data_IF_806822387124
#
_entry.id   IF_806822387124
#
_cell.length_a   1.000
_cell.length_b   1.000
_cell.length_c   1.000
_cell.angle_alpha   90.00
_cell.angle_beta   90.00
_cell.angle_gamma   90.00
#
_symmetry.space_group_name_H-M   'P 1'
#
loop_
_entity.id
_entity.type
_entity.pdbx_description
1 polymer ?
#
# COMPACT_ATOMS: atom_id res chain seq x y z
N UNK A 1 6.72 23.62 -12.90
CA UNK A 1 5.16 23.89 -12.54
C UNK A 1 5.03 23.30 -10.92
N UNK A 2 4.79 24.62 -10.21
CA UNK A 2 5.01 24.37 -8.77
C UNK A 2 3.50 24.09 -7.95
N UNK A 3 3.37 23.33 -7.11
CA UNK A 3 2.03 22.81 -5.82
C UNK A 3 1.68 24.10 -6.21
N UNK A 4 1.35 24.89 -6.23
CA UNK A 4 0.14 26.21 -6.35
C UNK A 4 -0.38 26.28 -7.63
N UNK A 5 0.29 26.02 -8.63
CA UNK A 5 -0.21 26.12 -9.96
C UNK A 5 -1.01 24.46 -10.12
N UNK A 6 -0.74 23.36 -9.21
CA UNK A 6 -1.08 22.32 -9.74
C UNK A 6 -2.77 21.97 -9.07
N UNK A 7 -2.88 22.96 -7.65
CA UNK A 7 -4.02 22.80 -7.49
C UNK A 7 -4.88 23.77 -8.10
N UNK A 8 -4.81 24.96 -9.03
CA UNK A 8 -5.25 25.32 -9.78
C UNK A 8 -5.65 24.51 -11.02
N UNK A 9 -5.20 23.62 -11.55
CA UNK A 9 -5.07 22.67 -12.60
C UNK A 9 -6.29 22.29 -12.90
N UNK A 10 -7.41 22.73 -14.00
CA UNK A 10 -8.69 21.70 -14.47
C UNK A 10 -8.51 19.97 -14.11
N UNK A 11 -9.16 19.89 -13.11
CA UNK A 11 -9.09 18.18 -12.92
C UNK A 11 -8.64 17.67 -14.25
N UNK A 12 -8.94 17.61 -15.15
CA UNK A 12 -9.38 16.32 -16.18
C UNK A 12 -8.43 16.43 -17.20
N UNK A 13 -7.91 18.00 -17.14
CA UNK A 13 -6.49 18.46 -17.65
C UNK A 13 -5.20 17.72 -16.94
N UNK A 14 -5.26 18.04 -14.98
CA UNK A 14 -4.82 16.97 -14.46
C UNK A 14 -4.14 15.88 -14.67
N UNK A 15 -5.50 14.96 -14.62
CA UNK A 15 -5.44 13.91 -14.68
C UNK A 15 -4.40 13.45 -15.97
N UNK A 16 -5.29 13.92 -17.16
CA UNK A 16 -4.36 13.91 -18.76
C UNK A 16 -2.57 13.80 -18.43
N UNK A 17 -2.31 15.02 -17.94
CA UNK A 17 -1.33 15.12 -17.24
C UNK A 17 -0.27 13.71 -16.92
N UNK A 18 -0.86 13.25 -15.70
CA UNK A 18 -0.18 12.57 -15.62
C UNK A 18 -0.11 10.99 -15.60
N UNK A 19 -1.00 11.07 -16.85
CA UNK A 19 -1.42 9.66 -17.40
C UNK A 19 -0.72 9.57 -18.52
N UNK A 20 -0.24 11.26 -19.36
CA UNK A 20 0.51 11.43 -20.66
C UNK A 20 1.87 11.02 -19.93
N UNK A 21 2.68 11.79 -19.38
CA UNK A 21 3.51 11.36 -18.23
C UNK A 21 3.96 10.17 -17.85
N UNK A 22 3.01 8.91 -17.36
CA UNK A 22 3.36 8.22 -16.71
C UNK A 22 3.04 7.00 -18.09
N UNK A 23 2.31 7.25 -19.06
CA UNK A 23 3.35 6.92 -20.50
C UNK A 23 4.43 7.15 -21.22
N UNK A 24 5.19 8.40 -20.82
CA UNK A 24 5.74 9.08 -21.19
C UNK A 24 7.27 8.39 -20.89
N UNK A 25 7.19 7.89 -19.89
CA UNK A 25 8.38 7.38 -19.01
C UNK A 25 8.24 5.89 -18.61
N UNK A 26 7.43 5.57 -19.43
CA UNK A 26 7.38 3.88 -19.37
C UNK A 26 6.87 3.18 -18.34
N UNK A 27 5.77 4.05 -17.34
CA UNK A 27 5.37 3.35 -15.98
C UNK A 27 4.31 2.48 -16.48
N UNK A 28 3.37 3.25 -17.45
CA UNK A 28 2.04 2.38 -17.72
C UNK A 28 2.58 1.81 -18.82
N UNK A 29 1.51 0.70 -19.29
CA UNK A 29 1.34 -0.21 -20.58
C UNK A 29 -0.17 0.45 -21.27
N UNK A 30 0.09 0.85 -22.00
CA UNK A 30 -0.57 1.68 -22.75
C UNK A 30 -2.22 0.54 -22.27
N UNK A 31 -3.09 0.76 -21.98
CA UNK A 31 -4.46 -0.30 -21.51
C UNK A 31 -5.86 1.08 -21.24
N UNK A 32 -6.53 0.68 -22.38
CA UNK A 32 -8.33 0.92 -21.80
C UNK A 32 -9.01 0.66 -20.24
N UNK A 33 -8.29 0.00 -19.27
CA UNK A 33 -8.15 0.30 -18.06
C UNK A 33 -9.09 0.28 -17.43
N UNK A 34 -8.53 1.85 -17.42
CA UNK A 34 -8.97 3.15 -16.55
C UNK A 34 -7.81 3.08 -14.76
N UNK A 35 -7.67 2.17 -15.16
CA UNK A 35 -6.23 2.66 -14.08
C UNK A 35 -5.63 3.85 -13.94
N UNK A 36 -5.25 4.27 -15.38
CA UNK A 36 -4.39 5.66 -14.80
C UNK A 36 -4.92 6.48 -14.09
N UNK A 37 -6.41 6.70 -14.54
CA UNK A 37 -7.56 7.69 -14.07
C UNK A 37 -7.32 7.50 -12.55
N UNK A 38 -7.89 6.28 -12.16
CA UNK A 38 -7.71 6.16 -10.86
C UNK A 38 -6.72 5.93 -9.70
N UNK A 39 -5.65 5.63 -10.09
CA UNK A 39 -4.12 6.12 -9.73
C UNK A 39 -4.13 7.71 -9.77
N UNK A 40 -4.35 8.78 -10.48
CA UNK A 40 -4.18 10.08 -10.83
C UNK A 40 -5.23 10.40 -10.11
N UNK A 41 -6.40 9.70 -9.06
CA UNK A 41 -7.53 10.41 -8.52
C UNK A 41 -6.71 10.39 -7.37
N UNK A 42 -6.20 8.86 -6.76
CA UNK A 42 -5.61 8.47 -5.57
C UNK A 42 -4.74 9.34 -5.18
N UNK A 43 -3.45 9.87 -6.11
CA UNK A 43 -2.30 10.80 -6.03
C UNK A 43 -2.42 12.34 -6.32
N UNK A 44 -3.36 12.63 -6.87
CA UNK A 44 -3.49 14.16 -6.93
C UNK A 44 -2.94 15.13 -6.05
N UNK A 45 -3.98 14.98 -4.78
CA UNK A 45 -3.87 15.85 -3.49
C UNK A 45 -2.43 15.82 -2.94
N UNK A 46 -1.64 14.19 -2.86
CA UNK A 46 -0.23 14.40 -2.35
C UNK A 46 0.71 14.64 -3.12
N UNK A 47 0.91 15.31 -4.61
CA UNK A 47 1.65 15.34 -6.05
C UNK A 47 1.68 17.00 -6.14
N UNK A 48 3.06 17.65 -5.36
CA UNK A 48 3.54 18.99 -5.55
C UNK A 48 3.79 19.48 -6.86
N UNK A 49 4.62 18.74 -7.63
CA UNK A 49 5.02 18.52 -9.44
C UNK A 49 4.48 17.90 -10.04
N UNK A 50 4.57 18.04 -11.35
CA UNK A 50 3.98 17.03 -12.30
C UNK A 50 5.29 16.11 -12.13
N UNK A 51 6.53 16.78 -12.23
CA UNK A 51 7.59 15.18 -11.97
C UNK A 51 7.72 14.26 -10.85
N UNK A 52 6.74 14.89 -10.08
CA UNK A 52 6.97 13.99 -8.92
C UNK A 52 5.70 13.09 -8.66
N UNK A 53 5.07 13.08 -10.16
CA UNK A 53 3.85 12.11 -10.56
C UNK A 53 4.82 10.68 -10.30
N UNK A 54 5.45 10.17 -11.01
CA UNK A 54 6.68 8.95 -10.77
C UNK A 54 6.65 8.57 -10.05
N UNK A 55 7.39 9.01 -9.08
CA UNK A 55 7.82 8.85 -8.02
C UNK A 55 6.64 8.71 -6.74
N UNK A 56 5.61 9.27 -6.82
CA UNK A 56 4.47 8.93 -6.59
C UNK A 56 3.91 7.49 -6.83
N UNK A 57 3.50 7.49 -8.01
CA UNK A 57 2.95 6.02 -8.05
C UNK A 57 3.62 4.87 -8.05
N UNK A 58 4.95 4.83 -8.57
CA UNK A 58 6.26 3.69 -8.16
C UNK A 58 5.81 3.62 -6.68
N UNK A 59 6.07 4.53 -5.77
CA UNK A 59 6.20 4.41 -4.53
C UNK A 59 4.89 3.70 -4.33
N UNK A 60 3.97 4.04 -4.86
CA UNK A 60 2.08 3.46 -4.37
C UNK A 60 2.73 1.87 -4.91
N UNK A 61 3.45 1.85 -5.81
CA UNK A 61 3.55 -0.18 -6.58
C UNK A 61 4.59 -0.58 -5.63
N UNK A 62 5.45 -0.03 -4.91
CA UNK A 62 6.30 -0.79 -4.19
C UNK A 62 6.11 -1.29 -2.86
N UNK A 63 6.77 -1.98 -2.40
CA UNK A 63 6.72 -3.21 -1.28
C UNK A 63 7.66 -2.70 -0.21
N UNK A 64 8.36 -1.95 -0.02
CA UNK A 64 9.24 -1.84 1.07
C UNK A 64 9.20 -3.00 2.81
N UNK A 65 8.33 -3.84 2.56
CA UNK A 65 7.95 -4.57 3.63
C UNK A 65 9.09 -4.84 4.53
N UNK A 66 10.20 -5.34 4.55
CA UNK A 66 11.34 -5.44 5.45
C UNK A 66 12.21 -4.28 6.22
N UNK A 67 11.96 -3.32 5.44
CA UNK A 67 12.91 -2.00 5.37
C UNK A 67 11.93 -1.38 6.19
N UNK A 68 10.52 -1.27 6.30
CA UNK A 68 9.87 -0.61 7.14
C UNK A 68 9.56 -1.44 8.22
N UNK A 69 9.41 -2.38 8.90
CA UNK A 69 9.15 -3.47 9.82
C UNK A 69 10.45 -3.63 10.74
N UNK A 70 11.48 -3.40 10.23
CA UNK A 70 12.58 -3.05 10.81
C UNK A 70 13.09 -1.68 11.21
N UNK A 71 12.29 -0.25 10.89
CA UNK A 71 12.39 0.78 11.17
C UNK A 71 11.83 1.64 12.79
N UNK A 72 12.23 2.34 13.05
CA UNK A 72 12.21 2.62 14.71
C UNK A 72 11.02 2.87 14.77
N UNK A 73 9.79 3.37 13.84
CA UNK A 73 8.45 4.01 13.39
C UNK A 73 7.83 2.85 13.31
N UNK A 74 7.69 1.83 13.31
CA UNK A 74 7.30 0.75 12.91
C UNK A 74 6.62 0.03 14.58
N UNK A 75 8.37 0.20 15.26
CA UNK A 75 7.78 -0.26 16.83
C UNK A 75 6.38 -0.62 17.52
N UNK A 76 5.69 0.53 17.18
CA UNK A 76 4.63 0.57 18.22
C UNK A 76 3.17 -0.21 16.96
N UNK A 77 3.78 -0.44 15.94
CA UNK A 77 2.99 -1.28 15.62
C UNK A 77 3.01 -2.90 15.46
N UNK A 78 4.39 -2.79 14.90
CA UNK A 78 5.07 -4.38 15.27
C UNK A 78 4.57 -4.75 16.65
N UNK A 79 4.69 -4.33 17.75
CA UNK A 79 4.62 -4.28 19.74
C UNK A 79 3.17 -4.55 19.74
N UNK A 80 2.32 -3.91 18.80
CA UNK A 80 0.70 -4.09 18.64
C UNK A 80 0.45 -5.37 18.52
N UNK A 81 1.26 -7.13 18.52
CA UNK A 81 0.97 -7.77 17.94
C UNK A 81 0.19 -8.01 16.30
N UNK A 82 1.76 -7.41 15.87
CA UNK A 82 1.22 -7.21 14.04
C UNK A 82 0.79 -8.77 13.49
N UNK A 83 1.99 -9.73 14.11
CA UNK A 83 1.92 -10.89 13.62
C UNK A 83 0.45 -11.56 13.71
N UNK A 84 -0.49 -11.10 14.62
CA UNK A 84 -1.70 -11.79 14.56
C UNK A 84 -2.34 -11.25 13.47
N UNK A 85 -2.38 -10.00 13.21
CA UNK A 85 -3.23 -9.80 11.78
C UNK A 85 -2.50 -10.41 10.74
N UNK A 86 -1.37 -10.19 10.64
CA UNK A 86 -0.60 -10.89 9.26
C UNK A 86 -1.38 -12.55 9.56
N UNK A 87 -1.38 -13.22 10.09
CA UNK A 87 -1.42 -14.70 10.21
C UNK A 87 -2.81 -14.47 9.79
N UNK A 88 -3.82 -13.60 10.11
CA UNK A 88 -5.47 -13.82 9.99
C UNK A 88 -5.32 -12.73 8.39
N UNK A 89 -4.63 -12.30 7.87
CA UNK A 89 -4.78 -11.43 6.69
C UNK A 89 -4.54 -12.38 5.54
N UNK A 90 -3.53 -13.28 5.74
CA UNK A 90 -2.43 -14.38 4.86
C UNK A 90 -3.83 -15.42 4.78
N UNK A 91 -4.54 -15.68 5.91
CA UNK A 91 -5.65 -16.88 5.98
C UNK A 91 -7.00 -16.67 4.97
N UNK A 92 -6.70 -15.18 5.08
CA UNK A 92 -8.34 -14.60 4.39
C UNK A 92 -7.64 -14.15 2.98
N UNK A 93 -6.42 -14.30 2.42
CA UNK A 93 -6.16 -14.15 1.12
C UNK A 93 -6.29 -15.62 0.88
N UNK A 94 -5.56 -16.57 1.29
CA UNK A 94 -5.64 -17.45 0.84
C UNK A 94 -6.95 -18.91 0.46
N UNK A 95 -8.02 -18.33 1.11
CA UNK A 95 -9.27 -18.55 1.10
C UNK A 95 -10.36 -17.78 -0.22
N UNK A 96 -9.27 -16.89 -0.68
CA UNK A 96 -9.45 -16.18 -1.97
C UNK A 96 -10.90 -15.44 -1.51
N UNK A 97 -11.10 -14.53 -0.09
CA UNK A 97 -12.44 -13.89 0.77
C UNK A 97 -11.60 -12.60 0.19
N UNK A 98 -10.24 -12.08 0.50
CA UNK A 98 -9.79 -10.68 0.23
C UNK A 98 -9.73 -10.35 -1.44
N UNK A 99 -9.44 -11.36 -2.23
CA UNK A 99 -9.42 -11.57 -3.50
C UNK A 99 -10.92 -10.88 -4.15
N UNK A 100 -11.67 -11.75 -3.60
CA UNK A 100 -13.43 -11.56 -4.04
C UNK A 100 -13.60 -9.96 -4.06
N UNK A 101 -13.31 -9.88 -2.39
CA UNK A 101 -13.50 -8.47 -2.07
C UNK A 101 -12.91 -7.05 -2.87
N UNK A 102 -11.60 -6.98 -3.26
CA UNK A 102 -10.87 -6.32 -4.48
C UNK A 102 -11.40 -6.19 -5.48
N UNK A 103 -11.64 -7.45 -5.94
CA UNK A 103 -12.53 -7.47 -7.51
C UNK A 103 -13.79 -6.39 -7.69
N UNK A 104 -14.39 -6.23 -6.34
CA UNK A 104 -15.65 -5.18 -5.98
C UNK A 104 -14.84 -3.74 -5.93
N UNK A 105 -13.49 -3.45 -6.01
CA UNK A 105 -12.88 -2.47 -5.87
C UNK A 105 -13.37 -1.73 -4.24
N UNK A 106 -13.96 -0.69 -4.43
CA UNK A 106 -13.26 0.23 -2.70
C UNK A 106 -14.67 -0.37 -2.45
N UNK A 107 -15.78 -0.50 -2.98
CA UNK A 107 -16.89 -0.62 -2.03
C UNK A 107 -16.17 -2.55 -1.15
N UNK A 108 -16.30 -3.17 -2.22
CA UNK A 108 -16.25 -4.36 -2.12
C UNK A 108 -14.99 -4.42 -0.42
N UNK A 109 -13.59 -3.37 -0.66
CA UNK A 109 -12.79 -3.26 0.39
C UNK A 109 -13.42 -2.63 1.85
N UNK A 110 -13.95 -2.23 1.33
CA UNK A 110 -15.05 -0.86 2.58
C UNK A 110 -15.49 -2.54 3.98
N UNK A 111 -16.82 -3.12 2.90
CA UNK A 111 -17.34 -4.78 3.54
C UNK A 111 -16.43 -5.40 4.20
N UNK A 112 -15.01 -5.73 3.40
CA UNK A 112 -14.70 -6.50 3.62
C UNK A 112 -13.52 -6.36 5.11
N UNK A 113 -13.29 -5.21 4.86
CA UNK A 113 -13.01 -4.80 6.50
C UNK A 113 -12.91 -4.73 7.45
N UNK A 114 -14.23 -3.86 7.00
CA UNK A 114 -15.67 -3.98 8.35
C UNK A 114 -15.60 -5.66 8.86
N UNK A 115 -15.67 -6.41 8.46
CA UNK A 115 -15.96 -8.21 8.53
C UNK A 115 -14.60 -8.37 9.31
N UNK A 116 -13.38 -8.48 8.61
CA UNK A 116 -12.22 -8.76 8.71
C UNK A 116 -11.66 -8.20 10.51
N UNK A 117 -12.16 -6.42 10.29
CA UNK A 117 -12.11 -6.10 11.90
C UNK A 117 -12.70 -6.33 12.64
N UNK A 118 -13.94 -6.99 12.90
CA UNK A 118 -14.87 -7.72 13.45
C UNK A 118 -14.03 -9.26 13.87
N UNK A 119 -13.78 -9.81 13.40
CA UNK A 119 -13.57 -11.24 13.21
C UNK A 119 -11.97 -11.10 14.05
N UNK A 120 -11.24 -10.53 13.70
CA UNK A 120 -9.95 -10.16 14.79
C UNK A 120 -10.29 -9.47 16.00
N UNK A 121 -11.32 -8.91 15.83
CA UNK A 121 -11.54 -7.50 17.43
C UNK A 121 -10.47 -6.77 16.98
N UNK A 122 -10.21 -5.94 16.28
CA UNK A 122 -9.74 -4.81 16.22
C UNK A 122 -10.54 -3.85 15.18
N UNK A 123 -10.14 -2.38 15.49
CA UNK A 123 -10.78 -1.18 15.03
C UNK A 123 -9.89 0.02 15.07
N UNK A 124 -10.01 0.89 13.64
CA UNK A 124 -9.62 2.60 13.99
C UNK A 124 -7.64 2.28 13.33
N UNK A 125 -7.19 2.82 14.73
CA UNK A 125 -5.51 3.06 14.03
C UNK A 125 -5.07 1.10 14.29
N UNK A 126 -5.62 0.24 15.49
CA UNK A 126 -5.09 -0.84 15.85
C UNK A 126 -5.82 -1.87 14.78
N UNK A 127 -6.85 -1.37 13.69
CA UNK A 127 -6.17 -2.46 12.48
C UNK A 127 -5.96 -2.19 11.49
N UNK A 128 -5.98 -0.87 10.93
CA UNK A 128 -5.82 0.39 9.90
C UNK A 128 -4.13 0.44 9.35
N UNK A 129 -3.11 0.60 10.71
CA UNK A 129 -2.15 0.50 10.92
C UNK A 129 -1.47 -0.95 10.52
N UNK A 130 -1.63 -1.94 11.30
CA UNK A 130 -1.23 -3.14 10.81
C UNK A 130 -1.07 -3.49 9.38
N UNK A 131 -2.47 -3.42 8.99
CA UNK A 131 -3.53 -3.93 7.20
C UNK A 131 -2.47 -2.85 6.18
N UNK A 132 -1.97 -1.56 7.05
CA UNK A 132 -1.31 -0.50 6.19
C UNK A 132 0.15 -0.82 5.95
N UNK A 133 0.90 -1.33 6.91
CA UNK A 133 2.17 -2.19 6.66
C UNK A 133 1.79 -3.10 5.83
N UNK A 134 1.20 -4.10 6.00
CA UNK A 134 0.97 -5.67 5.75
C UNK A 134 0.43 -5.46 4.18
N UNK A 135 0.02 -4.91 4.03
CA UNK A 135 -0.29 -4.42 2.49
C UNK A 135 0.38 -3.83 1.35
N UNK A 136 0.97 -2.87 2.02
CA UNK A 136 1.51 -1.68 1.14
C UNK A 136 3.02 -1.31 1.47
N UNK A 137 3.40 -2.35 2.99
CA UNK A 137 4.64 -2.19 3.20
C UNK A 137 5.34 -1.04 3.81
N UNK A 138 4.12 0.24 4.25
CA UNK A 138 4.49 1.28 4.60
C UNK A 138 3.81 2.03 5.68
N UNK A 139 4.07 2.70 6.15
CA UNK A 139 3.70 3.51 7.50
C UNK A 139 2.61 4.29 7.16
N UNK A 140 2.66 5.36 6.28
CA UNK A 140 2.24 6.15 5.95
C UNK A 140 1.77 5.97 4.15
N UNK A 141 0.77 7.18 3.54
CA UNK A 141 0.34 6.54 2.23
C UNK A 141 -0.89 7.52 1.94
N UNK A 142 -1.29 7.28 0.65
CA UNK A 142 -2.70 7.95 0.21
C UNK A 142 -3.77 6.47 0.83
N UNK A 143 -5.32 6.98 0.40
CA UNK A 143 -5.96 6.10 1.26
C UNK A 143 -6.43 5.01 0.82
N UNK A 144 -6.47 4.01 1.91
CA UNK A 144 -5.80 2.82 1.80
C UNK A 144 -7.18 1.92 0.76
N UNK A 145 -8.31 2.00 0.85
CA UNK A 145 -9.33 1.19 0.21
C UNK A 145 -8.66 1.84 -1.41
N UNK A 146 -8.95 2.83 -1.89
CA UNK A 146 -8.04 3.30 -2.96
C UNK A 146 -6.38 2.25 -3.62
N UNK A 147 -5.78 2.64 -2.91
CA UNK A 147 -4.37 2.05 -2.74
C UNK A 147 -5.10 0.32 -2.81
N UNK A 148 -5.14 -0.51 -2.14
CA UNK A 148 -4.90 -1.68 -2.20
C UNK A 148 -6.09 -1.96 -3.83
N UNK A 149 -7.08 -1.30 -3.91
CA UNK A 149 -7.89 -1.92 -5.03
C UNK A 149 -6.88 -1.50 -6.32
N UNK A 150 -6.41 -0.43 -6.25
CA UNK A 150 -5.16 -0.38 -7.41
C UNK A 150 -4.38 -0.85 -7.66
N UNK A 151 -3.39 -1.27 -6.65
CA UNK A 151 -2.47 -2.41 -6.29
C UNK A 151 -2.89 -3.76 -6.86
N UNK A 152 -4.42 -4.36 -6.35
CA UNK A 152 -4.79 -5.23 -6.99
C UNK A 152 -5.33 -5.13 -8.70
N UNK A 153 -5.70 -4.36 -9.14
CA UNK A 153 -6.48 -3.72 -10.35
C UNK A 153 -4.97 -3.85 -11.37
N UNK A 154 -3.94 -3.14 -10.58
CA UNK A 154 -2.84 -3.35 -11.38
C UNK A 154 -2.15 -4.67 -12.02
N UNK A 155 -1.66 -5.79 -10.89
CA UNK A 155 -1.60 -6.99 -11.19
C UNK A 155 -2.78 -7.63 -12.55
N UNK A 156 -4.10 -7.60 -12.06
CA UNK A 156 -4.95 -7.97 -12.81
C UNK A 156 -5.02 -7.61 -14.22
N UNK A 157 -4.58 -6.36 -14.91
CA UNK A 157 -5.14 -5.41 -16.22
C UNK A 157 -3.50 -5.41 -16.60
N UNK A 158 -2.65 -5.94 -16.25
CA UNK A 158 -1.69 -5.83 -16.40
C UNK A 158 -1.34 -4.05 -16.78
N UNK A 159 -1.79 -2.71 -16.20
CA UNK A 159 -1.73 -1.39 -16.46
C UNK A 159 -0.40 -1.33 -16.48
N UNK A 160 0.77 -1.50 -16.02
CA UNK A 160 2.38 -1.38 -15.46
C UNK A 160 3.37 -1.92 -16.03
N UNK A 161 4.68 -1.41 -16.24
CA UNK A 161 4.98 -2.19 -17.47
C UNK A 161 6.22 -3.17 -16.18
N UNK A 162 7.33 -4.02 -16.36
CA UNK A 162 7.99 -4.57 -15.41
C UNK A 162 9.09 -3.55 -14.44
N UNK A 163 9.59 -2.32 -15.28
CA UNK A 163 10.15 -1.28 -14.91
C UNK A 163 9.71 -0.59 -13.92
N UNK A 164 8.22 -0.86 -13.63
CA UNK A 164 7.77 0.23 -12.23
C UNK A 164 8.40 -0.26 -11.14
N UNK A 165 9.10 -1.31 -10.49
CA UNK A 165 9.41 -2.09 -10.09
C UNK A 165 7.72 -2.33 -8.96
N UNK A 166 7.08 -2.45 -9.55
CA UNK A 166 5.54 -3.15 -8.90
C UNK A 166 5.75 -4.41 -8.44
N UNK A 167 5.22 -4.95 -7.48
CA UNK A 167 5.39 -5.91 -6.30
C UNK A 167 3.55 -5.89 -6.74
N UNK A 168 3.43 -7.44 -7.36
CA UNK A 168 1.96 -7.83 -7.30
C UNK A 168 1.57 -8.54 -5.97
N UNK A 169 0.44 -8.25 -5.61
CA UNK A 169 -0.66 -8.81 -4.67
C UNK A 169 -0.14 -10.23 -4.18
N UNK A 170 0.15 -10.83 -5.08
CA UNK A 170 0.64 -12.70 -4.44
C UNK A 170 2.13 -12.46 -4.37
N UNK A 171 2.97 -11.46 -4.97
CA UNK A 171 4.21 -12.02 -4.70
C UNK A 171 4.31 -11.37 -2.87
N UNK A 172 3.28 -9.91 -2.52
CA UNK A 172 3.50 -9.53 -1.45
C UNK A 172 2.83 -10.17 -0.10
N UNK A 173 2.30 -11.32 -0.68
CA UNK A 173 1.69 -12.36 0.49
C UNK A 173 2.56 -13.11 0.37
N UNK A 174 3.78 -13.82 -0.40
CA UNK A 174 4.52 -14.68 -0.35
C UNK A 174 5.56 -14.18 0.40
N UNK A 175 5.97 -12.73 0.40
CA UNK A 175 6.87 -12.08 0.89
C UNK A 175 6.29 -11.78 2.44
N UNK A 176 4.98 -11.77 2.84
CA UNK A 176 4.69 -11.57 3.87
C UNK A 176 4.37 -13.19 4.65
N UNK A 177 4.53 -14.77 3.91
CA UNK A 177 4.49 -15.65 4.53
C UNK A 177 5.87 -16.25 4.62
N UNK A 178 7.32 -15.62 4.32
CA UNK A 178 8.35 -15.42 4.74
C UNK A 178 9.08 -14.46 5.47
N UNK A 179 8.32 -14.03 5.94
CA UNK A 179 8.67 -13.05 7.40
C UNK A 179 8.57 -13.89 8.16
N UNK A 180 9.88 -14.48 9.55
CA UNK A 180 9.32 -14.71 11.09
C UNK A 180 9.38 -14.04 11.54
N UNK A 181 7.54 -13.52 11.88
CA UNK A 181 7.01 -12.90 12.46
C UNK A 181 6.95 -13.45 14.22
N UNK A 182 8.10 -14.42 14.65
CA UNK A 182 8.08 -14.92 15.70
C UNK A 182 9.20 -14.10 16.67
N UNK A 183 10.38 -14.02 15.43
CA UNK A 183 11.69 -13.84 15.84
C UNK A 183 11.46 -11.63 15.78
N UNK A 184 11.01 -11.54 14.97
CA UNK A 184 10.40 -10.01 14.72
C UNK A 184 9.33 -9.30 16.20
N UNK A 185 9.40 -10.74 17.00
CA UNK A 185 7.85 -9.94 18.21
C UNK A 185 8.71 -10.10 19.22
N UNK A 186 9.77 -11.16 19.26
CA UNK A 186 11.12 -11.35 20.24
C UNK A 186 12.11 -10.05 20.46
N UNK A 187 12.58 -9.44 19.04
CA UNK A 187 13.86 -8.43 19.17
C UNK A 187 12.99 -7.28 19.36
N UNK A 188 11.73 -7.09 19.84
CA UNK A 188 11.00 -5.57 20.27
C UNK A 188 10.67 -5.85 21.20
N UNK A 189 10.44 -6.69 22.15
CA UNK A 189 9.97 -7.18 24.04
C UNK A 189 11.15 -7.13 24.61
N UNK A 190 12.64 -7.05 24.02
CA UNK A 190 13.95 -6.84 24.72
C UNK A 190 14.05 -5.31 24.81
N UNK A 191 14.04 -4.81 26.11
CA UNK A 191 14.53 -3.17 26.39
C UNK A 191 15.56 -2.61 26.50
N UNK A 192 15.83 -1.89 25.51
CA UNK A 192 16.60 -0.86 25.51
C UNK A 192 17.92 -1.14 26.46
N UNK A 193 19.01 -1.70 27.04
CA UNK A 193 19.45 -1.74 27.60
C UNK A 193 20.60 -0.38 27.72
N UNK A 194 20.45 0.64 28.90
CA UNK A 194 20.57 1.93 29.02
C UNK A 194 22.20 1.33 28.82
N UNK A 195 22.82 2.34 27.80
CA UNK A 195 24.21 2.44 27.66
C UNK A 195 24.66 3.23 29.41
N UNK A 196 25.47 1.86 30.00
CA UNK A 196 26.06 3.18 31.44
C UNK A 196 26.97 3.58 30.87
N UNK A 197 27.20 4.90 30.80
CA UNK A 197 28.54 5.76 30.82
C UNK A 197 29.65 5.16 31.54
N UNK A 198 30.45 4.81 30.58
CA UNK A 198 31.61 4.68 31.64
C UNK A 198 33.00 5.59 31.41
#
# INVERSE_FOLDING_TARGET
MNGQHLRSFPHDELIKAFEDRWTDTGILQESESGFAKEAAELLKDGIDLITDADAALTNLLSYPLHTTLSSEEAKPVVQDKISEVAWSLISAYDSGELGQALAEGRDGWQKWVKGFGKSIKRKGKGLFMPLRVLLTGKLHGPDMGGSIALIHKAGVCCAVTPQSNFVTLDERFRMLKDVDWESLAKEQETPAVPAAAS
#
